data_IF_532859644235
#
_entry.id   IF_532859644235
#
_cell.length_a   1.000
_cell.length_b   1.000
_cell.length_c   1.000
_cell.angle_alpha   90.00
_cell.angle_beta   90.00
_cell.angle_gamma   90.00
#
_symmetry.space_group_name_H-M   'P 1'
#
loop_
_entity.id
_entity.type
_entity.pdbx_description
1 polymer ?
#
# COMPACT_ATOMS: atom_id res chain seq x y z
N UNK A 1 6.41 -8.25 -6.82
CA UNK A 1 5.11 -7.60 -6.10
C UNK A 1 5.32 -7.37 -4.83
N UNK A 2 4.27 -8.69 -3.75
CA UNK A 2 4.57 -8.57 -2.50
C UNK A 2 5.73 -8.04 -1.60
N UNK A 3 7.10 -8.74 -1.79
CA UNK A 3 8.08 -8.40 -1.38
C UNK A 3 8.43 -6.76 -1.13
N UNK A 4 8.12 -6.69 -2.62
CA UNK A 4 8.55 -4.80 -2.93
C UNK A 4 7.53 -3.98 -1.90
N UNK A 5 6.24 -4.47 -2.22
CA UNK A 5 5.14 -3.54 -1.80
C UNK A 5 5.33 -3.52 -0.17
N UNK A 6 6.09 -4.57 0.76
CA UNK A 6 5.94 -4.68 1.86
C UNK A 6 7.04 -4.33 2.33
N UNK A 7 8.33 -4.14 1.55
CA UNK A 7 9.09 -3.05 1.67
C UNK A 7 9.28 -2.03 1.38
N UNK A 8 8.34 -1.23 0.68
CA UNK A 8 7.95 -0.01 0.43
C UNK A 8 7.61 0.61 1.54
N UNK A 9 6.21 0.01 1.69
CA UNK A 9 5.79 0.39 3.09
C UNK A 9 6.56 -0.06 4.25
N UNK A 10 7.11 -1.03 4.85
CA UNK A 10 8.38 -0.71 5.92
C UNK A 10 9.43 0.41 6.06
N UNK A 11 9.82 0.88 4.66
CA UNK A 11 10.71 2.04 4.39
C UNK A 11 10.40 2.94 4.34
N UNK A 12 9.55 3.57 3.47
CA UNK A 12 9.35 4.57 3.43
C UNK A 12 7.93 5.36 4.09
N UNK A 13 6.97 4.35 4.58
CA UNK A 13 5.37 4.65 5.18
C UNK A 13 5.82 4.70 6.49
N UNK A 14 5.70 3.40 7.02
CA UNK A 14 6.36 2.95 8.73
C UNK A 14 7.57 3.49 8.86
N UNK A 15 9.15 3.96 8.10
CA UNK A 15 9.99 3.90 8.37
C UNK A 15 10.91 3.10 9.57
N UNK A 16 10.63 1.70 9.76
CA UNK A 16 11.25 0.70 10.34
C UNK A 16 10.96 -0.55 9.59
N UNK A 17 12.28 -0.91 8.65
CA UNK A 17 12.22 -1.68 7.93
C UNK A 17 12.63 -2.74 8.37
N UNK A 18 12.40 -3.32 10.06
CA UNK A 18 12.60 -4.53 10.40
C UNK A 18 11.08 -4.74 11.28
N UNK A 19 10.04 -3.73 10.95
CA UNK A 19 8.51 -3.97 11.19
C UNK A 19 8.05 -5.00 11.06
N UNK A 20 7.31 -6.11 11.78
CA UNK A 20 6.54 -7.32 10.86
C UNK A 20 6.03 -7.47 10.49
N UNK A 21 5.34 -6.59 9.23
CA UNK A 21 4.51 -6.06 8.94
C UNK A 21 3.19 -7.38 8.25
N UNK A 22 2.36 -8.01 8.97
CA UNK A 22 1.52 -8.76 8.02
C UNK A 22 0.56 -8.57 7.19
N UNK A 23 0.22 -9.48 6.14
CA UNK A 23 -0.23 -9.01 4.97
C UNK A 23 -2.11 -8.79 5.15
N UNK A 24 -2.47 -9.09 6.23
CA UNK A 24 -3.94 -8.23 6.79
C UNK A 24 -4.67 -7.06 7.71
N UNK A 25 -2.87 -6.49 8.21
CA UNK A 25 -2.56 -5.47 9.43
C UNK A 25 -2.84 -4.69 8.76
N UNK A 26 -3.75 -3.76 9.12
CA UNK A 26 -4.85 -2.52 8.79
C UNK A 26 -3.62 -1.35 8.74
N UNK A 27 -2.96 -0.87 8.07
CA UNK A 27 -1.87 0.32 7.88
C UNK A 27 -2.60 1.78 8.20
N UNK A 28 -3.67 1.99 7.74
CA UNK A 28 -4.61 3.23 7.73
C UNK A 28 -5.70 3.51 9.05
N UNK A 29 -6.34 2.29 8.91
CA UNK A 29 -7.05 2.53 10.35
C UNK A 29 -6.80 1.74 11.36
N UNK A 30 -5.41 0.85 11.47
CA UNK A 30 -4.87 0.46 12.53
C UNK A 30 -3.60 2.03 12.85
N UNK A 31 -4.07 3.06 12.09
CA UNK A 31 -2.63 3.88 12.51
C UNK A 31 -1.57 3.83 12.39
N UNK A 32 -1.22 2.67 11.47
CA UNK A 32 0.43 2.47 10.96
C UNK A 32 0.79 3.32 9.88
N UNK A 33 0.41 3.79 9.58
CA UNK A 33 0.74 5.13 8.26
C UNK A 33 -0.60 5.62 8.11
N UNK A 34 -0.12 6.89 7.46
CA UNK A 34 -1.13 7.98 7.50
C UNK A 34 -2.13 8.59 6.22
N UNK A 35 -3.32 8.68 6.30
CA UNK A 35 -4.37 8.31 5.06
C UNK A 35 -3.26 9.30 3.65
N UNK A 36 -2.57 10.63 3.99
CA UNK A 36 -1.73 11.42 3.01
C UNK A 36 -0.96 10.78 2.01
N UNK A 37 -0.16 8.99 2.87
CA UNK A 37 0.71 8.49 2.21
C UNK A 37 0.03 7.68 1.00
N UNK A 38 -0.89 7.24 1.16
CA UNK A 38 -2.08 6.45 -0.19
C UNK A 38 -1.37 7.21 -1.32
N UNK A 39 -1.55 8.69 -1.24
CA UNK A 39 -1.00 9.21 -2.46
C UNK A 39 0.33 9.01 -3.00
N UNK A 40 1.77 8.42 -1.94
CA UNK A 40 2.81 8.03 -2.48
C UNK A 40 2.88 6.70 -2.45
N UNK A 41 2.24 5.78 -1.65
CA UNK A 41 1.94 4.57 -2.28
C UNK A 41 1.37 4.46 -4.09
N UNK A 42 0.56 5.12 -4.35
CA UNK A 42 -0.33 5.19 -5.44
C UNK A 42 0.37 5.03 -6.55
N UNK A 43 1.64 6.11 -6.81
CA UNK A 43 2.47 6.96 -7.35
C UNK A 43 3.76 5.56 -7.43
N UNK A 44 3.63 5.09 -6.36
CA UNK A 44 4.79 4.04 -6.36
C UNK A 44 3.90 2.52 -7.24
N UNK A 45 3.45 2.40 -6.87
CA UNK A 45 2.38 1.20 -7.37
C UNK A 45 2.30 1.19 -9.30
N UNK A 46 2.31 2.74 -9.51
CA UNK A 46 1.55 3.26 -10.60
C UNK A 46 3.24 2.78 -11.46
N UNK A 47 4.40 3.86 -11.14
CA UNK A 47 5.78 3.26 -11.49
C UNK A 47 6.27 1.92 -11.49
N UNK A 48 5.97 1.41 -10.40
CA UNK A 48 6.23 -0.43 -10.31
C UNK A 48 6.03 -1.34 -10.77
N UNK A 49 4.59 -1.19 -10.96
CA UNK A 49 3.48 -2.53 -11.48
C UNK A 49 2.65 -2.08 -12.71
N UNK A 50 2.59 -0.55 -12.84
CA UNK A 50 2.17 -0.17 -13.96
C UNK A 50 0.29 0.03 -13.75
N UNK A 51 0.02 -0.40 -12.20
CA UNK A 51 -1.70 -0.57 -12.09
C UNK A 51 -1.70 1.14 -10.94
N UNK A 52 -2.72 1.94 -11.95
CA UNK A 52 -2.72 2.96 -11.99
C UNK A 52 -4.27 3.24 -10.62
N UNK A 53 -4.30 3.80 -9.68
CA UNK A 53 -4.94 4.16 -8.59
C UNK A 53 -5.12 5.59 -8.97
N UNK A 54 -6.61 6.25 -9.00
CA UNK A 54 -7.55 7.43 -9.14
C UNK A 54 -7.88 8.09 -7.69
N UNK A 55 -8.09 9.34 -7.62
CA UNK A 55 -8.57 10.00 -6.15
C UNK A 55 -9.15 9.06 -5.73
N UNK A 56 -10.56 8.75 -6.29
CA UNK A 56 -11.34 8.00 -5.56
C UNK A 56 -11.28 6.92 -4.88
N UNK A 57 -10.12 6.24 -5.09
CA UNK A 57 -9.88 4.98 -5.31
C UNK A 57 -8.69 5.05 -3.72
N UNK A 58 -8.18 6.02 -3.70
CA UNK A 58 -7.27 6.10 -2.64
C UNK A 58 -8.18 6.73 -1.28
N UNK A 59 -8.45 5.15 -1.02
CA UNK A 59 -9.31 5.00 0.23
C UNK A 59 -8.87 4.04 1.84
N UNK A 60 -8.87 4.35 2.74
CA UNK A 60 -8.97 2.75 3.39
C UNK A 60 -9.54 1.85 3.45
N UNK A 61 -11.01 1.92 2.64
CA UNK A 61 -11.47 1.19 1.81
C UNK A 61 -11.20 -0.25 1.13
N UNK A 62 -10.21 0.38 0.22
CA UNK A 62 -9.53 -0.16 -1.23
C UNK A 62 -7.94 -0.62 -0.88
N UNK A 63 -7.38 0.10 -0.17
CA UNK A 63 -5.80 0.21 0.17
C UNK A 63 -5.22 -0.28 1.64
N UNK A 64 -6.28 -0.42 2.48
CA UNK A 64 -5.46 -0.64 4.17
C UNK A 64 -5.00 -2.22 4.48
N UNK A 65 -4.64 -2.56 3.19
CA UNK A 65 -3.67 -4.15 3.77
C UNK A 65 -3.05 -4.57 2.69
N UNK A 66 -1.94 -5.11 2.77
CA UNK A 66 -1.20 -5.72 1.76
C UNK A 66 -1.69 -6.27 0.71
N UNK A 67 -2.74 -7.41 1.51
CA UNK A 67 -3.42 -8.17 0.48
C UNK A 67 -4.52 -7.52 -0.34
N UNK A 68 -5.54 -6.89 0.16
CA UNK A 68 -6.30 -5.85 -0.53
C UNK A 68 -5.34 -5.20 -1.53
N UNK A 69 -3.91 -4.03 -1.20
CA UNK A 69 -3.65 -3.41 -2.80
C UNK A 69 -3.23 -4.70 -3.38
N UNK A 70 -2.65 -5.21 -3.38
CA UNK A 70 -1.93 -6.76 -4.23
C UNK A 70 -3.08 -6.83 -4.88
N UNK A 71 -4.38 -7.58 -4.36
CA UNK A 71 -5.38 -8.09 -5.31
C UNK A 71 -5.95 -6.73 -6.11
N UNK A 72 -5.90 -5.44 -5.83
CA UNK A 72 -6.27 -4.27 -6.85
C UNK A 72 -5.16 -3.95 -8.03
N UNK A 73 -4.17 -4.47 -7.02
CA UNK A 73 -3.07 -4.24 -8.68
C UNK A 73 -3.45 -5.26 -9.80
N UNK A 74 -3.32 -6.60 -9.16
CA UNK A 74 -3.80 -7.97 -10.15
C UNK A 74 -5.17 -7.53 -10.73
N UNK A 75 -6.19 -6.74 -10.14
CA UNK A 75 -7.43 -6.73 -10.86
C UNK A 75 -7.23 -5.35 -12.28
N UNK A 76 -6.27 -4.48 -12.14
CA UNK A 76 -6.02 -3.42 -13.04
C UNK A 76 -5.12 -3.99 -13.95
N UNK A 77 -4.06 -5.05 -14.25
CA UNK A 77 -3.10 -5.57 -15.19
C UNK A 77 -4.22 -6.43 -16.41
#
# INVERSE_FOLDING_TARGET
>A
MRDQLRDYIKTQMVKDPTYPLKDDEPLITGGLVDSFSLVELAVFIEDTFGARFDDPELTAENMNTVNQILSNIEAKL
#
